data_IF_330047584663
#
_entry.id   IF_330047584663
#
_cell.length_a   1.000
_cell.length_b   1.000
_cell.length_c   1.000
_cell.angle_alpha   90.00
_cell.angle_beta   90.00
_cell.angle_gamma   90.00
#
_symmetry.space_group_name_H-M   'P 1'
#
loop_
_entity.id
_entity.type
_entity.pdbx_description
1 polymer ?
#
# COMPACT_ATOMS: atom_id res chain seq x y z
N UNK A 1 17.12 -3.67 -8.11
CA UNK A 1 17.47 -2.87 -7.13
C UNK A 1 17.90 -1.50 -7.38
N UNK A 2 16.77 -0.75 -6.77
CA UNK A 2 16.52 0.67 -6.72
C UNK A 2 15.99 1.09 -5.49
N UNK A 3 16.37 0.56 -4.43
CA UNK A 3 15.26 0.76 -3.32
C UNK A 3 14.89 1.81 -2.95
N UNK A 4 16.19 3.28 -3.04
CA UNK A 4 15.80 4.44 -2.54
C UNK A 4 14.73 5.18 -3.49
N UNK A 5 15.05 4.75 -4.93
CA UNK A 5 13.65 5.32 -5.74
C UNK A 5 12.46 4.95 -5.36
N UNK A 6 12.64 3.87 -5.50
CA UNK A 6 11.25 2.81 -5.03
C UNK A 6 10.60 3.25 -3.32
N UNK A 7 11.69 3.81 -2.76
CA UNK A 7 11.45 4.83 -1.20
C UNK A 7 10.48 6.05 -2.07
N UNK A 8 11.52 6.80 -2.23
CA UNK A 8 10.85 7.61 -3.05
C UNK A 8 9.80 8.17 -3.41
N UNK A 9 9.09 7.12 -4.52
CA UNK A 9 7.86 6.74 -5.11
C UNK A 9 6.89 6.23 -4.14
N UNK A 10 7.35 5.53 -3.49
CA UNK A 10 6.54 5.06 -2.15
C UNK A 10 5.41 5.86 -1.43
N UNK A 11 6.48 6.76 -0.85
CA UNK A 11 6.43 8.17 0.02
C UNK A 11 5.52 9.17 -0.45
N UNK A 12 5.79 9.37 -1.79
CA UNK A 12 5.23 10.37 -2.68
C UNK A 12 3.61 9.79 -2.46
N UNK A 13 3.24 8.52 -3.02
CA UNK A 13 2.58 8.19 -3.23
C UNK A 13 1.24 7.94 -1.85
N UNK A 14 2.23 7.72 -1.12
CA UNK A 14 1.33 7.57 0.69
C UNK A 14 1.32 9.28 0.58
N UNK A 15 2.03 10.61 0.47
CA UNK A 15 1.38 11.48 1.13
C UNK A 15 0.32 12.07 0.72
N UNK A 16 -0.05 11.46 -0.46
CA UNK A 16 -1.23 12.06 -0.89
C UNK A 16 -2.98 11.77 0.12
N UNK A 17 -2.59 10.36 1.16
CA UNK A 17 -3.19 9.49 2.14
C UNK A 17 -3.25 10.41 2.96
N UNK A 18 -2.12 11.61 3.45
CA UNK A 18 -1.99 12.17 4.77
C UNK A 18 -2.61 13.29 4.47
N UNK A 19 -3.25 13.80 3.79
CA UNK A 19 -4.06 14.96 3.52
C UNK A 19 -5.50 14.73 3.50
N UNK A 20 -5.95 13.27 3.63
CA UNK A 20 -7.07 12.80 4.07
C UNK A 20 -7.61 13.06 5.68
N UNK A 21 -9.00 12.99 5.69
CA UNK A 21 -9.85 13.07 7.12
C UNK A 21 -9.28 11.57 7.63
N UNK A 22 -9.50 11.40 8.87
CA UNK A 22 -9.86 10.08 9.65
C UNK A 22 -10.98 9.62 9.12
N UNK A 23 -11.90 10.41 8.88
CA UNK A 23 -13.34 9.80 8.13
C UNK A 23 -13.40 9.13 6.38
N UNK A 24 -12.65 9.86 5.86
CA UNK A 24 -12.29 9.72 4.51
C UNK A 24 -11.53 8.17 4.27
N UNK A 25 -10.41 8.18 5.32
CA UNK A 25 -9.63 6.80 5.37
C UNK A 25 -10.83 6.03 6.03
N UNK A 26 -11.75 6.10 7.31
CA UNK A 26 -12.34 5.06 7.39
C UNK A 26 -13.63 4.14 6.40
N UNK A 27 -13.98 5.48 5.43
CA UNK A 27 -14.94 4.42 4.58
C UNK A 27 -13.73 3.70 3.43
N UNK A 28 -12.90 4.41 3.26
CA UNK A 28 -11.42 3.09 2.41
C UNK A 28 -11.50 1.69 3.04
N UNK A 29 -11.57 2.21 4.74
CA UNK A 29 -10.97 0.77 5.02
C UNK A 29 -12.76 -0.57 4.79
N UNK A 30 -13.70 0.45 4.99
CA UNK A 30 -15.35 -0.51 4.93
C UNK A 30 -15.62 -0.69 3.85
N UNK A 31 -15.00 -0.09 3.25
CA UNK A 31 -15.37 -0.29 1.44
C UNK A 31 -14.35 -1.42 0.94
N UNK A 32 -13.53 -2.19 1.64
CA UNK A 32 -12.51 -2.36 1.38
C UNK A 32 -11.59 -2.43 -0.07
N UNK A 33 -11.40 -0.79 0.31
CA UNK A 33 -10.91 -0.18 -0.89
C UNK A 33 -9.61 -0.51 -1.02
N UNK A 34 -8.95 -0.75 -1.64
CA UNK A 34 -7.40 -1.05 -2.15
C UNK A 34 -7.05 -0.24 -3.64
N UNK A 35 -6.00 0.54 -3.20
CA UNK A 35 -5.39 0.94 -4.79
C UNK A 35 -4.66 -0.12 -5.52
N UNK A 36 -4.31 -0.70 -6.41
CA UNK A 36 -3.63 -1.07 -7.39
C UNK A 36 -2.84 -0.32 -8.76
N UNK A 37 -1.94 -0.09 -9.01
CA UNK A 37 -1.80 0.67 -10.58
C UNK A 37 0.07 0.10 -10.98
N UNK A 38 0.67 0.95 -11.77
CA UNK A 38 1.55 0.71 -12.57
C UNK A 38 2.00 2.07 -12.35
N UNK A 39 2.98 2.32 -12.65
CA UNK A 39 4.47 3.40 -12.48
C UNK A 39 5.56 3.07 -13.95
N UNK A 40 5.50 4.10 -14.45
CA UNK A 40 7.07 4.11 -15.33
C UNK A 40 7.73 5.22 -14.80
N UNK A 41 9.38 4.70 -14.25
CA UNK A 41 10.01 5.76 -13.45
C UNK A 41 10.94 6.58 -14.57
N UNK A 42 10.82 7.59 -14.41
CA UNK A 42 12.02 8.71 -14.95
C UNK A 42 13.34 7.78 -15.96
N UNK A 43 13.32 6.52 -15.08
CA UNK A 43 14.77 5.76 -15.91
C UNK A 43 13.66 4.68 -16.84
N UNK A 44 12.65 4.43 -16.78
CA UNK A 44 12.44 3.56 -17.55
C UNK A 44 11.65 2.40 -16.86
N UNK A 45 11.99 2.65 -15.57
CA UNK A 45 12.12 1.28 -14.89
C UNK A 45 10.28 1.16 -14.64
N UNK A 46 9.64 -0.22 -14.79
CA UNK A 46 8.16 -0.28 -14.39
C UNK A 46 8.32 -0.59 -13.20
N UNK A 47 7.35 -0.11 -12.05
CA UNK A 47 6.62 -0.31 -10.68
C UNK A 47 5.60 -0.65 -10.93
N UNK A 48 5.00 -1.87 -9.91
CA UNK A 48 3.71 -2.07 -9.24
C UNK A 48 3.55 -1.11 -8.14
N UNK A 49 2.75 -0.58 -7.66
CA UNK A 49 2.35 -0.05 -6.26
C UNK A 49 0.92 -0.50 -5.63
N UNK A 50 0.78 -0.87 -4.68
CA UNK A 50 -0.51 -0.90 -4.10
C UNK A 50 -0.52 -0.80 -2.47
N UNK A 51 -1.51 -0.15 -2.74
CA UNK A 51 -2.37 0.48 -1.63
C UNK A 51 -3.24 0.08 -0.55
N UNK A 52 -3.10 -0.23 0.92
CA UNK A 52 -3.92 -1.00 1.53
C UNK A 52 -4.55 0.27 2.82
N UNK A 53 -5.44 -0.10 2.88
CA UNK A 53 -6.35 0.29 4.11
C UNK A 53 -6.81 -0.43 5.42
N UNK A 54 -6.56 -0.48 6.43
CA UNK A 54 -6.58 -1.18 7.45
C UNK A 54 -7.23 -0.93 8.80
N UNK A 55 -8.01 -1.49 9.31
CA UNK A 55 -7.76 -0.51 11.15
C UNK A 55 -6.32 -2.12 11.52
N UNK A 56 -6.00 -0.45 12.76
CA UNK A 56 -4.97 -1.17 13.07
C UNK A 56 -5.36 -1.49 14.21
N UNK A 57 -4.96 -2.90 14.56
CA UNK A 57 -5.22 -3.66 15.78
C UNK A 57 -7.03 -3.79 16.21
N UNK A 58 -7.77 -2.99 15.97
CA UNK A 58 -9.06 -3.04 16.46
C UNK A 58 -10.11 -2.54 15.42
N UNK A 59 -11.13 -2.85 14.89
CA UNK A 59 -12.21 -2.19 14.39
C UNK A 59 -12.63 -0.79 14.68
N UNK A 60 -12.78 0.21 14.16
CA UNK A 60 -12.90 1.70 14.46
C UNK A 60 -12.17 2.54 15.34
N UNK A 61 -10.88 1.35 14.98
CA UNK A 61 -9.68 2.17 16.06
C UNK A 61 -9.09 3.09 14.96
N UNK A 62 -7.84 2.95 15.58
CA UNK A 62 -6.47 3.78 14.52
C UNK A 62 -6.66 3.23 13.04
N UNK A 63 -6.39 4.08 11.99
CA UNK A 63 -6.14 3.99 10.59
C UNK A 63 -4.41 3.46 10.24
N UNK A 64 -4.17 2.00 9.52
CA UNK A 64 -3.11 2.05 9.13
C UNK A 64 -3.44 2.37 7.25
N UNK A 65 -2.74 2.78 7.05
CA UNK A 65 -2.60 3.31 4.96
C UNK A 65 -0.70 2.19 5.51
N UNK A 66 -0.74 1.56 3.96
CA UNK A 66 0.37 0.44 4.34
C UNK A 66 0.23 0.64 2.42
N UNK A 67 1.23 1.18 1.98
CA UNK A 67 1.71 1.11 0.37
C UNK A 67 3.15 -0.04 0.45
N UNK A 68 2.73 -0.80 -0.67
CA UNK A 68 4.00 -1.70 -1.06
C UNK A 68 4.08 -1.33 -2.71
N UNK A 69 5.64 -1.56 -3.09
CA UNK A 69 5.97 -1.18 -4.19
C UNK A 69 6.89 -2.43 -4.40
N UNK A 70 6.69 -2.66 -6.09
CA UNK A 70 7.22 -3.50 -6.82
C UNK A 70 8.00 -3.27 -8.11
N UNK A 71 9.26 -4.16 -8.52
CA UNK A 71 10.21 -3.92 -10.00
C UNK A 71 9.58 -4.56 -11.06
N UNK A 72 8.10 -5.02 -10.90
CA UNK A 72 7.50 -5.70 -11.71
C UNK A 72 6.02 -6.20 -11.22
N UNK A 73 4.98 -5.98 -12.37
CA UNK A 73 3.74 -6.22 -11.93
C UNK A 73 3.71 -8.00 -11.53
N UNK A 74 3.39 -8.21 -9.86
CA UNK A 74 3.75 -9.34 -9.88
C UNK A 74 2.80 -10.07 -10.29
N UNK A 75 3.07 -11.19 -11.62
CA UNK A 75 2.66 -12.71 -11.55
C UNK A 75 2.27 -13.50 -9.85
N UNK A 76 0.86 -13.79 -9.54
CA UNK A 76 1.25 -15.03 -8.56
C UNK A 76 2.35 -15.48 -7.90
N UNK A 77 2.84 -15.21 -6.94
CA UNK A 77 4.17 -16.25 -6.68
C UNK A 77 3.51 -17.67 -7.02
N UNK A 78 2.23 -18.43 -6.88
CA UNK A 78 1.89 -19.71 -7.30
C UNK A 78 0.95 -19.35 -8.77
N UNK A 79 1.37 -19.12 -9.36
CA UNK A 79 0.16 -18.82 -10.40
C UNK A 79 0.87 -20.14 -11.67
N UNK A 80 1.72 -20.94 -11.30
CA UNK A 80 1.99 -21.92 -11.89
C UNK A 80 1.61 -23.26 -10.96
N UNK A 81 0.50 -23.07 -9.81
CA UNK A 81 0.29 -23.75 -9.29
C UNK A 81 -1.40 -23.92 -8.84
N UNK A 82 -2.40 -24.69 -9.08
CA UNK A 82 -3.53 -24.31 -9.86
C UNK A 82 -4.47 -23.79 -7.89
N UNK A 83 -4.07 -24.52 -7.44
CA UNK A 83 -4.51 -25.13 -5.94
C UNK A 83 -4.26 -23.54 -5.47
N UNK A 84 -2.89 -23.21 -5.28
CA UNK A 84 -2.97 -22.24 -4.80
C UNK A 84 -3.09 -20.28 -5.75
N UNK A 85 -3.57 -20.86 -6.45
CA UNK A 85 -3.94 -19.45 -7.58
C UNK A 85 -4.79 -18.20 -7.32
N UNK A 86 -5.60 -18.77 -5.88
CA UNK A 86 -6.73 -17.70 -5.52
C UNK A 86 -6.14 -17.08 -4.35
N UNK A 87 -4.60 -17.16 -4.08
CA UNK A 87 -3.84 -16.52 -2.89
C UNK A 87 -3.21 -15.91 -2.99
N UNK A 88 -3.19 -14.50 -3.36
CA UNK A 88 -2.17 -13.42 -3.08
C UNK A 88 -1.20 -13.49 -2.46
N UNK A 89 -0.22 -14.34 -2.76
CA UNK A 89 0.88 -13.62 -1.36
C UNK A 89 2.30 -13.37 -2.46
N UNK A 90 2.25 -12.21 -2.28
CA UNK A 90 3.16 -11.08 -2.79
C UNK A 90 3.97 -11.01 -2.15
N UNK A 91 5.95 -11.36 -2.81
CA UNK A 91 7.03 -10.44 -1.50
C UNK A 91 7.23 -8.97 -2.46
N UNK A 92 6.32 -7.71 -1.76
CA UNK A 92 6.75 -6.97 -1.94
C UNK A 92 8.69 -6.64 -1.77
N UNK A 93 8.89 -5.98 -2.67
CA UNK A 93 10.34 -5.38 -2.51
C UNK A 93 10.29 -4.51 -1.31
N UNK A 94 9.39 -3.39 -1.24
CA UNK A 94 9.58 -2.81 -0.61
C UNK A 94 8.18 -2.29 0.18
N UNK A 95 7.58 -2.33 1.45
CA UNK A 95 6.85 -1.74 2.25
C UNK A 95 7.37 -0.29 3.11
N UNK A 96 6.15 0.55 3.14
CA UNK A 96 5.91 1.80 3.89
C UNK A 96 4.54 1.58 4.39
N UNK A 97 4.45 2.51 5.87
CA UNK A 97 2.88 2.83 6.31
C UNK A 97 3.28 3.94 7.18
N UNK A 98 1.81 4.63 7.30
CA UNK A 98 1.62 5.63 8.54
C UNK A 98 0.20 4.93 9.18
N UNK A 99 0.16 5.78 10.38
CA UNK A 99 -0.97 5.54 11.08
C UNK A 99 -1.79 6.85 11.84
N UNK A 100 -3.04 7.35 11.17
CA UNK A 100 -3.99 8.13 11.82
C UNK A 100 -4.89 7.35 12.85
N UNK A 101 -4.99 8.29 14.10
CA UNK A 101 -5.43 8.25 15.42
C UNK A 101 -7.08 8.52 14.91
N UNK A 102 -8.01 8.29 15.44
CA UNK A 102 -9.39 8.80 15.69
C UNK A 102 -9.74 10.08 15.57
N UNK A 103 -8.73 10.48 16.07
CA UNK A 103 -8.57 11.91 16.48
C UNK A 103 -8.06 12.92 15.35
N UNK A 104 -7.40 11.89 14.13
CA UNK A 104 -6.96 12.83 13.01
C UNK A 104 -5.45 13.25 12.97
N UNK A 105 -4.52 12.84 14.50
CA UNK A 105 -3.42 12.43 14.50
C UNK A 105 -2.37 10.93 14.25
N UNK A 106 -1.24 12.00 13.57
CA UNK A 106 -0.70 10.49 13.18
C UNK A 106 0.29 10.07 14.51
N UNK A 107 0.89 8.68 14.57
CA UNK A 107 1.38 7.80 15.52
C UNK A 107 2.68 7.43 14.79
N UNK A 108 3.93 7.42 15.41
CA UNK A 108 4.97 6.84 15.53
C UNK A 108 5.75 7.75 14.37
N UNK A 109 5.43 8.80 14.67
CA UNK A 109 6.38 9.68 13.85
C UNK A 109 7.34 10.48 14.42
#
# INVERSE_FOLDING_TARGET
MNKKEMQSILSEHLSRFRNYSYEDLAKFVKDNHVETFEITSQKGNLYQIKIDFFWDGKPNGSIRVMGSIDENPHRPMFDNIPILKWIPIYASSLTNSFIMSSVGKFIGE
#
